data_IF_749631502966
#
_entry.id   IF_749631502966
#
_cell.length_a   1.000
_cell.length_b   1.000
_cell.length_c   1.000
_cell.angle_alpha   90.00
_cell.angle_beta   90.00
_cell.angle_gamma   90.00
#
_symmetry.space_group_name_H-M   'P 1'
#
loop_
_entity.id
_entity.type
_entity.pdbx_description
1 polymer ?
#
# COMPACT_ATOMS: atom_id res chain seq x y z
N UNK A 1 41.08 37.89 7.08
CA UNK A 1 40.39 37.52 6.11
C UNK A 1 39.84 35.87 6.58
N UNK A 2 38.97 35.57 6.96
CA UNK A 2 38.28 34.17 7.66
C UNK A 2 37.74 33.84 6.73
N UNK A 3 37.88 32.57 6.60
CA UNK A 3 36.93 31.59 5.26
C UNK A 3 35.55 31.09 6.21
N UNK A 4 34.39 31.71 5.38
CA UNK A 4 33.11 31.41 5.60
C UNK A 4 33.03 29.70 5.49
N UNK A 5 33.26 29.29 6.74
CA UNK A 5 32.78 27.72 6.99
C UNK A 5 30.27 28.03 6.54
N UNK A 6 30.61 27.41 5.20
CA UNK A 6 29.28 26.82 4.79
C UNK A 6 29.03 25.76 5.65
N UNK A 7 28.45 26.05 6.63
CA UNK A 7 27.54 24.54 7.17
C UNK A 7 26.77 24.16 6.15
N UNK A 8 26.43 22.93 5.90
CA UNK A 8 26.06 22.27 5.03
C UNK A 8 24.47 22.00 5.82
N UNK A 9 23.13 22.26 5.26
CA UNK A 9 22.30 22.18 6.28
C UNK A 9 21.91 20.46 6.49
N UNK A 10 22.34 20.05 7.94
CA UNK A 10 21.87 19.29 8.10
C UNK A 10 20.32 18.68 8.09
N UNK A 11 19.57 17.71 7.54
CA UNK A 11 18.59 17.01 7.17
C UNK A 11 18.19 17.56 8.25
N UNK A 12 17.09 18.71 7.50
CA UNK A 12 16.00 19.49 8.15
C UNK A 12 14.97 18.49 8.96
N UNK A 13 14.48 18.77 10.56
CA UNK A 13 13.61 17.99 11.40
C UNK A 13 12.25 17.72 10.47
N UNK A 14 11.95 18.64 9.86
CA UNK A 14 10.49 19.02 8.90
C UNK A 14 10.22 18.21 7.93
N UNK A 15 11.67 17.73 7.18
CA UNK A 15 11.45 16.97 5.84
C UNK A 15 11.14 15.55 6.26
N UNK A 16 11.04 14.75 7.56
CA UNK A 16 10.84 13.71 7.90
C UNK A 16 9.58 13.29 8.66
N UNK A 17 9.07 14.67 9.35
CA UNK A 17 7.73 14.87 10.31
C UNK A 17 6.37 14.71 9.45
N UNK A 18 6.77 15.88 8.27
CA UNK A 18 5.56 15.87 7.32
C UNK A 18 5.10 14.86 6.11
N UNK A 19 6.19 14.18 5.68
CA UNK A 19 5.35 12.91 5.28
C UNK A 19 4.96 11.92 6.24
N UNK A 20 4.95 11.71 7.56
CA UNK A 20 4.68 10.73 8.46
C UNK A 20 3.23 11.79 9.22
N UNK A 21 3.20 12.59 9.33
CA UNK A 21 1.80 13.57 9.75
C UNK A 21 0.41 13.46 8.44
N UNK A 22 1.33 13.69 7.28
CA UNK A 22 0.56 13.17 6.28
C UNK A 22 -0.38 11.79 6.12
N UNK A 23 0.59 11.01 5.97
CA UNK A 23 0.38 9.58 5.77
C UNK A 23 -0.40 9.31 6.92
N UNK A 24 -0.56 9.63 8.19
CA UNK A 24 -1.03 9.46 9.48
C UNK A 24 -2.78 9.90 9.13
N UNK A 25 -2.61 11.49 8.51
CA UNK A 25 -4.16 11.92 8.33
C UNK A 25 -4.95 11.03 7.21
N UNK A 26 -4.28 10.56 5.73
CA UNK A 26 -4.26 9.44 5.02
C UNK A 26 -4.79 8.11 5.56
N UNK A 27 -4.04 7.72 6.86
CA UNK A 27 -4.67 6.23 7.16
C UNK A 27 -5.92 6.65 7.72
N UNK A 28 -6.16 7.66 8.64
CA UNK A 28 -6.73 8.15 9.29
C UNK A 28 -8.20 8.36 8.84
N UNK A 29 -8.57 9.07 7.46
CA UNK A 29 -9.24 8.88 6.71
C UNK A 29 -9.62 7.54 5.78
N UNK A 30 -8.91 6.87 5.93
CA UNK A 30 -9.21 5.61 5.00
C UNK A 30 -9.80 4.46 5.99
N UNK A 31 -9.18 4.36 7.22
CA UNK A 31 -9.58 4.03 8.17
C UNK A 31 -10.80 3.97 8.65
N UNK A 32 -11.35 5.55 8.71
CA UNK A 32 -13.25 5.80 9.24
C UNK A 32 -13.59 5.80 8.20
N UNK A 33 -13.48 5.47 6.85
CA UNK A 33 -14.58 4.70 5.73
C UNK A 33 -14.16 3.36 5.30
N UNK A 34 -14.05 2.51 6.30
CA UNK A 34 -14.17 0.99 6.34
C UNK A 34 -14.88 0.36 5.21
N UNK A 35 -16.28 0.91 5.23
CA UNK A 35 -17.29 0.04 4.62
C UNK A 35 -16.65 0.49 3.15
N UNK A 36 -16.13 1.64 2.32
CA UNK A 36 -15.60 1.73 0.78
C UNK A 36 -14.64 0.51 0.98
N UNK A 37 -13.42 0.33 1.75
CA UNK A 37 -12.86 -0.56 1.75
C UNK A 37 -13.08 -1.54 1.40
N UNK A 38 -14.00 -2.23 2.17
CA UNK A 38 -14.82 -3.58 1.67
C UNK A 38 -16.11 -3.48 0.65
N UNK A 39 -15.78 -2.32 0.08
CA UNK A 39 -17.21 -2.32 -0.74
C UNK A 39 -17.04 -3.08 -1.98
N UNK A 40 -16.09 -4.25 -2.58
CA UNK A 40 -15.57 -5.21 -3.07
C UNK A 40 -16.12 -6.55 -3.27
N UNK A 41 -17.07 -7.40 -3.94
CA UNK A 41 -17.30 -8.46 -3.45
C UNK A 41 -16.10 -9.48 -3.88
N UNK A 42 -15.43 -9.36 -4.85
CA UNK A 42 -13.69 -10.13 -4.46
C UNK A 42 -13.08 -10.17 -3.11
N UNK A 43 -13.18 -9.21 -2.17
CA UNK A 43 -12.66 -9.33 -1.29
C UNK A 43 -12.78 -10.54 -0.21
N UNK A 44 -14.01 -11.48 -0.37
CA UNK A 44 -14.05 -12.84 0.59
C UNK A 44 -13.72 -13.43 -0.30
N UNK A 45 -13.54 -13.91 -1.93
CA UNK A 45 -12.77 -15.14 -2.49
C UNK A 45 -11.12 -14.72 -2.64
N UNK A 46 -10.36 -13.55 -1.94
CA UNK A 46 -9.23 -13.43 -1.74
C UNK A 46 -8.99 -14.20 -0.06
N UNK A 47 -9.41 -13.73 0.60
CA UNK A 47 -9.39 -14.32 2.11
C UNK A 47 -9.88 -15.67 1.86
N UNK A 48 -10.95 -16.48 0.88
CA UNK A 48 -11.16 -18.00 1.19
C UNK A 48 -10.19 -18.79 0.10
N UNK A 49 -9.10 -18.26 -0.97
CA UNK A 49 -8.42 -18.41 -1.48
C UNK A 49 -7.38 -18.91 -0.59
N UNK A 50 -6.56 -17.75 0.11
CA UNK A 50 -5.71 -18.16 0.96
C UNK A 50 -5.99 -18.46 2.53
N UNK A 51 -7.07 -19.01 2.94
CA UNK A 51 -7.34 -19.63 3.51
C UNK A 51 -7.15 -21.09 3.07
N UNK A 52 -7.84 -20.96 2.10
CA UNK A 52 -7.53 -22.75 1.27
C UNK A 52 -6.27 -23.20 1.17
N UNK A 53 -5.41 -21.78 0.90
CA UNK A 53 -3.97 -22.65 0.63
C UNK A 53 -2.74 -22.90 2.32
N UNK A 54 -3.47 -21.96 2.91
CA UNK A 54 -3.03 -22.19 4.15
C UNK A 54 -3.19 -23.45 5.09
N UNK A 55 -4.58 -24.17 4.54
CA UNK A 55 -4.98 -25.84 4.87
C UNK A 55 -4.40 -26.83 4.28
N UNK A 56 -4.22 -26.13 2.87
CA UNK A 56 -3.78 -27.53 1.94
C UNK A 56 -2.22 -27.21 1.83
N UNK A 57 -1.61 -25.95 2.11
CA UNK A 57 -0.27 -26.10 2.39
C UNK A 57 0.55 -26.09 0.51
N UNK A 58 -0.88 -25.56 -0.24
CA UNK A 58 -0.81 -25.38 -1.96
C UNK A 58 -0.63 -24.53 -2.57
N UNK A 59 -0.91 -23.94 -3.60
CA UNK A 59 -1.50 -22.98 -4.54
C UNK A 59 -2.26 -24.13 -5.16
N UNK A 60 -3.97 -23.16 -5.30
CA UNK A 60 -4.64 -24.32 -6.45
C UNK A 60 -4.29 -24.00 -7.48
N UNK A 61 -4.29 -24.84 -8.66
CA UNK A 61 -4.31 -24.62 -10.20
C UNK A 61 -5.81 -25.24 -10.65
N UNK A 62 -6.52 -24.99 -10.17
CA UNK A 62 -8.11 -25.20 -10.49
C UNK A 62 -8.64 -24.20 -9.96
N UNK A 63 -9.89 -23.84 -10.48
CA UNK A 63 -10.86 -23.15 -10.67
C UNK A 63 -11.57 -23.79 -9.22
N UNK A 64 -10.99 -23.48 -7.98
CA UNK A 64 -11.78 -24.20 -7.03
C UNK A 64 -13.33 -23.49 -6.30
N UNK A 65 -13.23 -22.37 -6.23
CA UNK A 65 -14.81 -21.41 -6.08
C UNK A 65 -15.56 -21.36 -7.19
N UNK A 66 -15.01 -21.60 -8.44
CA UNK A 66 -16.12 -21.49 -9.44
C UNK A 66 -17.27 -22.49 -9.80
N UNK A 67 -18.54 -22.19 -9.89
CA UNK A 67 -19.42 -23.25 -9.77
C UNK A 67 -19.62 -23.20 -11.43
N UNK A 68 -18.99 -22.98 -12.79
CA UNK A 68 -19.26 -23.42 -13.69
C UNK A 68 -17.75 -23.70 -14.66
N UNK A 69 -16.61 -23.81 -13.73
CA UNK A 69 -15.34 -24.02 -13.85
C UNK A 69 -14.34 -24.86 -13.19
N UNK A 70 -15.02 -25.50 -12.37
CA UNK A 70 -14.41 -25.88 -10.81
C UNK A 70 -12.97 -26.49 -11.58
N UNK A 71 -13.23 -26.98 -12.40
CA UNK A 71 -11.86 -28.10 -13.10
C UNK A 71 -10.94 -27.44 -14.09
N UNK A 72 -11.32 -26.16 -14.05
CA UNK A 72 -10.79 -25.17 -15.49
C UNK A 72 -9.18 -25.23 -14.64
N UNK A 73 -8.40 -24.85 -15.70
CA UNK A 73 -6.70 -24.51 -15.11
C UNK A 73 -7.08 -22.68 -14.58
N UNK A 74 -6.56 -22.91 -13.43
CA UNK A 74 -6.21 -21.55 -13.25
C UNK A 74 -5.37 -21.58 -11.70
N UNK A 75 -4.12 -20.73 -12.06
CA UNK A 75 -3.69 -20.42 -10.96
C UNK A 75 -3.76 -19.45 -10.45
N UNK A 76 -3.99 -18.97 -9.22
CA UNK A 76 -3.69 -17.93 -8.23
C UNK A 76 -2.51 -17.39 -8.26
N UNK A 77 -2.46 -16.48 -9.11
CA UNK A 77 -1.06 -15.30 -9.06
C UNK A 77 -0.73 -14.86 -7.76
N UNK A 78 -1.82 -14.58 -7.30
CA UNK A 78 -2.05 -13.20 -5.75
C UNK A 78 -1.68 -14.07 -4.41
N UNK A 79 -0.99 -15.54 -4.31
CA UNK A 79 -1.58 -16.20 -3.74
C UNK A 79 -0.57 -15.76 -2.09
N UNK A 80 0.40 -15.04 -2.24
CA UNK A 80 1.07 -14.73 -1.10
C UNK A 80 0.62 -13.33 -0.78
N UNK A 81 0.14 -12.75 -1.11
CA UNK A 81 -1.12 -11.62 -0.42
C UNK A 81 -2.57 -12.15 -0.13
N UNK A 82 -2.95 -13.25 -0.73
CA UNK A 82 -3.97 -13.68 -0.05
C UNK A 82 -4.04 -14.67 0.91
N UNK A 83 -2.71 -15.16 1.20
CA UNK A 83 -2.07 -15.89 2.92
C UNK A 83 -1.56 -14.73 3.98
N UNK A 84 -1.41 -13.56 3.24
CA UNK A 84 -1.58 -12.16 4.27
C UNK A 84 -2.80 -12.04 4.47
N UNK A 85 -3.54 -11.57 3.29
CA UNK A 85 -5.18 -11.10 3.99
C UNK A 85 -5.76 -12.48 4.70
N UNK A 86 -5.72 -13.66 4.41
CA UNK A 86 -6.25 -14.96 5.31
C UNK A 86 -5.95 -14.58 6.72
N UNK A 87 -4.53 -14.91 6.88
CA UNK A 87 -4.10 -14.80 7.77
C UNK A 87 -4.45 -13.26 9.08
N UNK A 88 -4.56 -11.80 8.17
CA UNK A 88 -4.65 -11.18 9.27
C UNK A 88 -6.71 -10.89 9.25
N UNK A 89 -7.13 -11.66 8.38
CA UNK A 89 -8.75 -11.90 8.74
C UNK A 89 -8.95 -12.84 9.78
N UNK A 90 -8.22 -13.69 10.14
CA UNK A 90 -8.21 -14.87 10.89
C UNK A 90 -7.95 -14.17 12.40
N UNK A 91 -6.98 -13.49 12.52
CA UNK A 91 -6.21 -12.84 13.56
C UNK A 91 -7.16 -11.39 13.98
N UNK A 92 -8.19 -10.75 13.22
CA UNK A 92 -8.37 -9.21 13.07
C UNK A 92 -9.52 -9.13 12.65
N UNK A 93 -9.85 -9.89 12.03
CA UNK A 93 -11.42 -9.78 11.23
C UNK A 93 -11.42 -8.61 9.79
N UNK A 94 -12.25 -8.12 9.91
CA UNK A 94 -12.72 -7.33 8.33
C UNK A 94 -11.87 -5.67 8.92
N UNK A 95 -11.79 -5.51 10.40
CA UNK A 95 -10.92 -4.39 10.63
C UNK A 95 -9.27 -4.68 10.63
N UNK A 96 -9.26 -5.22 11.02
CA UNK A 96 -7.66 -6.00 10.18
C UNK A 96 -7.15 -5.59 8.94
N UNK A 97 -7.85 -6.21 7.75
CA UNK A 97 -8.04 -6.00 6.49
C UNK A 97 -7.80 -4.51 6.14
N UNK A 98 -8.90 -3.92 6.75
CA UNK A 98 -9.30 -2.19 6.82
C UNK A 98 -7.83 -1.43 7.01
N UNK A 99 -7.71 -1.94 8.17
CA UNK A 99 -6.51 -1.27 9.16
C UNK A 99 -5.10 -1.35 8.28
N UNK A 100 -4.82 -2.72 7.43
CA UNK A 100 -4.11 -2.87 7.16
C UNK A 100 -3.83 -2.53 5.21
N UNK A 101 -4.61 -2.16 4.95
CA UNK A 101 -5.31 -1.53 3.22
C UNK A 101 -4.97 0.04 3.46
N UNK A 102 -5.19 0.55 4.68
CA UNK A 102 -5.23 2.01 5.16
C UNK A 102 -3.90 2.23 5.45
N UNK A 103 -3.52 1.33 5.73
CA UNK A 103 -1.31 1.58 5.99
C UNK A 103 -0.74 1.67 4.67
N UNK A 104 -1.15 0.39 4.62
CA UNK A 104 -0.41 0.52 2.70
C UNK A 104 -0.65 1.70 2.23
N UNK A 105 -1.50 2.06 2.05
CA UNK A 105 -1.35 3.26 1.31
C UNK A 105 -0.97 4.45 1.38
N UNK A 106 -1.04 4.56 2.97
CA UNK A 106 -0.57 5.62 4.11
C UNK A 106 1.19 5.55 3.34
N UNK A 107 1.42 4.70 3.73
CA UNK A 107 2.93 4.20 3.64
C UNK A 107 3.57 4.56 2.24
N UNK A 108 2.86 4.17 1.08
CA UNK A 108 2.81 4.31 0.01
C UNK A 108 2.95 6.08 -0.48
N UNK A 109 2.16 6.88 -0.16
CA UNK A 109 1.88 7.71 -0.63
C UNK A 109 2.93 8.83 0.37
N UNK A 110 3.08 8.36 1.77
CA UNK A 110 4.11 9.31 2.61
C UNK A 110 5.64 8.68 1.87
N UNK A 111 5.66 7.81 1.55
CA UNK A 111 6.96 7.05 1.10
C UNK A 111 7.42 8.31 0.01
N UNK A 112 6.12 8.33 -1.44
CA UNK A 112 6.27 9.40 -2.62
C UNK A 112 6.51 10.51 -2.24
N UNK A 113 5.29 11.65 -1.20
CA UNK A 113 5.82 12.85 -0.61
C UNK A 113 7.14 12.92 0.07
N UNK A 114 8.22 11.40 0.31
CA UNK A 114 9.11 12.13 0.85
C UNK A 114 10.21 12.09 0.52
N UNK A 115 9.83 11.50 -1.24
CA UNK A 115 10.69 11.50 -2.18
C UNK A 115 10.67 12.68 -2.90
N UNK A 116 9.42 13.16 -3.18
CA UNK A 116 9.50 14.35 -3.67
C UNK A 116 9.86 15.43 -3.24
N UNK A 117 9.55 15.63 -1.52
CA UNK A 117 10.47 16.94 -0.72
C UNK A 117 11.64 16.96 -1.00
N UNK A 118 12.44 15.82 -1.64
CA UNK A 118 13.81 15.94 -1.50
C UNK A 118 14.47 16.65 -3.24
N UNK A 119 13.68 16.45 -3.60
CA UNK A 119 13.33 17.19 -5.31
C UNK A 119 12.83 18.47 -5.49
N UNK A 120 11.03 19.00 -5.17
CA UNK A 120 10.61 19.99 -5.02
C UNK A 120 10.20 21.03 -3.56
N UNK A 121 9.94 22.14 -4.06
CA UNK A 121 9.83 22.87 -2.76
C UNK A 121 8.24 21.91 -2.52
N UNK A 122 8.55 22.32 -1.06
CA UNK A 122 7.40 21.85 0.02
C UNK A 122 5.85 21.82 -0.64
N UNK A 123 5.56 23.15 -1.35
CA UNK A 123 4.23 23.48 -1.68
C UNK A 123 3.69 22.08 -3.48
N UNK A 124 4.92 22.35 -3.95
CA UNK A 124 4.88 21.03 -5.59
C UNK A 124 4.92 20.04 -4.72
N UNK A 125 5.60 19.53 -3.83
CA UNK A 125 5.69 18.12 -3.16
C UNK A 125 4.37 17.58 -2.57
N UNK A 126 3.29 18.43 -1.76
CA UNK A 126 2.63 18.27 -1.52
C UNK A 126 1.04 18.34 -2.22
N UNK A 127 1.34 19.36 -3.63
CA UNK A 127 0.03 19.28 -4.53
C UNK A 127 0.12 17.85 -5.59
N UNK A 128 1.18 17.79 -5.74
CA UNK A 128 1.63 16.33 -6.62
C UNK A 128 1.00 15.06 -5.41
N UNK A 129 1.56 14.59 -4.15
CA UNK A 129 1.13 13.91 -3.38
C UNK A 129 -0.42 14.10 -3.31
N UNK A 130 -1.30 15.51 -3.15
CA UNK A 130 -2.64 14.84 -3.34
C UNK A 130 -3.55 15.02 -4.40
N UNK A 131 -2.54 15.27 -5.43
CA UNK A 131 -2.84 14.51 -6.82
C UNK A 131 -2.76 13.04 -6.74
N UNK A 132 -1.92 12.64 -6.19
CA UNK A 132 -1.46 10.64 -6.30
C UNK A 132 -2.50 10.40 -5.29
N UNK A 133 -3.24 10.72 -4.59
CA UNK A 133 -4.07 9.96 -3.41
C UNK A 133 -5.31 10.62 -4.04
N UNK A 134 -5.86 11.59 -4.79
CA UNK A 134 -6.84 11.47 -5.49
C UNK A 134 -7.26 10.19 -7.06
N UNK A 135 -6.01 9.99 -7.44
CA UNK A 135 -5.98 9.05 -8.62
C UNK A 135 -6.18 7.74 -7.90
N UNK A 136 -5.07 7.82 -6.39
CA UNK A 136 -5.65 6.19 -5.64
C UNK A 136 -6.92 5.90 -5.23
N UNK A 137 -7.72 6.69 -4.72
CA UNK A 137 -9.11 6.54 -4.43
C UNK A 137 -9.86 5.21 -4.94
N UNK A 138 -10.29 5.29 -5.94
CA UNK A 138 -10.73 4.18 -6.39
C UNK A 138 -10.37 2.79 -6.57
N UNK A 139 -8.90 2.80 -6.36
CA UNK A 139 -8.12 1.78 -5.86
C UNK A 139 -7.65 1.26 -4.48
N UNK A 140 -8.82 2.19 -3.80
CA UNK A 140 -8.46 1.64 -2.06
C UNK A 140 -9.54 1.03 -2.23
N UNK A 141 -8.61 -0.24 -2.23
CA UNK A 141 -9.92 -1.59 -1.54
C UNK A 141 -9.27 -2.89 -1.20
N UNK A 142 -9.68 -3.31 -0.51
CA UNK A 142 -8.94 -4.95 0.37
C UNK A 142 -8.55 -5.78 -0.66
N UNK A 143 -8.04 -5.28 -1.84
CA UNK A 143 -7.33 -6.07 -2.22
C UNK A 143 -6.02 -6.58 -2.52
N UNK A 144 -5.41 -7.77 -2.95
CA UNK A 144 -3.89 -8.10 -2.58
C UNK A 144 -3.09 -6.89 -3.30
N UNK A 145 -3.63 -6.01 -4.61
CA UNK A 145 -2.55 -5.17 -4.96
C UNK A 145 -2.10 -3.84 -3.78
N UNK A 146 -2.96 -4.19 -2.71
CA UNK A 146 -2.44 -2.95 -1.86
C UNK A 146 -1.01 -3.11 -0.69
N UNK A 147 -0.67 -4.31 -0.79
CA UNK A 147 0.59 -4.53 -0.45
C UNK A 147 2.02 -4.07 -1.27
N UNK A 148 1.49 -4.21 -2.53
CA UNK A 148 2.65 -3.85 -3.47
C UNK A 148 2.68 -2.39 -3.69
N UNK A 149 1.71 -1.59 -3.69
CA UNK A 149 1.86 -0.33 -3.36
C UNK A 149 2.97 0.53 -2.93
N UNK A 150 3.30 0.27 -1.38
CA UNK A 150 4.57 0.67 -0.92
C UNK A 150 5.67 0.44 -1.40
N UNK A 151 5.77 -1.32 -2.04
CA UNK A 151 6.98 -2.06 -1.94
C UNK A 151 7.42 -0.77 -4.01
N UNK A 152 6.44 -0.67 -4.52
CA UNK A 152 6.43 -0.66 -6.04
C UNK A 152 7.22 1.28 -5.65
N UNK A 153 6.08 2.03 -5.09
CA UNK A 153 7.07 3.34 -4.92
C UNK A 153 8.47 3.38 -4.24
N UNK A 154 8.49 2.79 -3.33
CA UNK A 154 10.20 2.67 -2.42
C UNK A 154 11.10 2.03 -3.76
N UNK A 155 11.14 1.08 -4.40
CA UNK A 155 11.58 0.53 -5.49
C UNK A 155 11.80 1.43 -7.14
N UNK A 156 10.97 1.95 -7.20
CA UNK A 156 10.89 3.13 -8.30
C UNK A 156 11.72 4.24 -7.81
N UNK A 157 11.21 5.12 -6.29
CA UNK A 157 11.96 5.81 -5.90
C UNK A 157 13.63 5.63 -5.68
N UNK A 158 13.81 4.02 -5.11
CA UNK A 158 15.35 3.63 -5.60
C UNK A 158 16.11 3.66 -6.38
N UNK A 159 15.23 3.31 -7.93
CA UNK A 159 16.16 3.30 -9.14
C UNK A 159 16.37 4.47 -9.89
N UNK A 160 14.84 5.82 -9.44
CA UNK A 160 15.24 6.95 -9.46
C UNK A 160 16.82 7.79 -8.71
N UNK A 161 17.10 7.56 -7.51
CA UNK A 161 18.29 7.57 -6.72
C UNK A 161 19.47 7.28 -7.35
N UNK A 162 19.52 6.20 -7.85
CA UNK A 162 20.31 5.33 -8.55
C UNK A 162 21.36 5.83 -9.76
N UNK A 163 20.02 6.50 -10.30
CA UNK A 163 20.24 7.05 -12.04
C UNK A 163 21.02 8.68 -11.87
N UNK A 164 20.94 9.27 -10.30
CA UNK A 164 21.67 10.50 -9.91
C UNK A 164 22.94 10.39 -9.20
#
# INVERSE_FOLDING_TARGET
MNPRTTSEPGPSRHGLSLPLIFGLGIYAVIAGHGGAVLHDPDTFLHVAVGRWIIEHRAVPHQGIFSGTMAQAPWVAHEWLSEVLLASLFDNFGWTGLVAVTAFCVAAAIAILLRQLLRQLVPVHAMIAAALAVILVIPHVLARPHVFTLPILVAWVAALVRARC
#
